data_IF_765570739444
#
_entry.id   IF_765570739444
#
_cell.length_a   1.000
_cell.length_b   1.000
_cell.length_c   1.000
_cell.angle_alpha   90.00
_cell.angle_beta   90.00
_cell.angle_gamma   90.00
#
_symmetry.space_group_name_H-M   'P 1'
#
loop_
_entity.id
_entity.type
_entity.pdbx_description
1 polymer ?
#
# COMPACT_ATOMS: atom_id res chain seq x y z
N UNK A 1 -7.03 -1.21 -19.61
CA UNK A 1 -6.09 -2.57 -18.99
C UNK A 1 -6.15 -3.21 -17.97
N UNK A 2 -6.15 -4.13 -17.34
CA UNK A 2 -6.32 -5.54 -16.75
C UNK A 2 -5.21 -5.36 -15.50
N UNK A 3 -6.05 -6.04 -14.38
CA UNK A 3 -5.16 -6.26 -13.23
C UNK A 3 -3.96 -7.66 -13.52
N UNK A 4 -2.67 -7.46 -13.34
CA UNK A 4 -1.91 -8.72 -13.40
C UNK A 4 -2.59 -9.47 -12.84
N UNK A 5 -2.09 -11.11 -14.01
CA UNK A 5 -2.94 -12.20 -13.33
C UNK A 5 -2.40 -12.83 -11.96
N UNK A 6 -3.11 -13.68 -11.85
CA UNK A 6 -2.97 -14.45 -10.53
C UNK A 6 -1.42 -15.52 -11.18
N UNK A 7 -0.39 -15.71 -9.75
CA UNK A 7 0.60 -16.76 -10.62
C UNK A 7 0.47 -17.63 -9.61
N UNK A 8 0.30 -19.06 -10.21
CA UNK A 8 0.23 -20.33 -9.77
C UNK A 8 -0.55 -20.32 -8.29
N UNK A 9 -2.08 -19.68 -8.73
CA UNK A 9 -3.53 -18.71 -7.90
C UNK A 9 -3.08 -18.62 -6.71
N UNK A 10 -2.30 -17.59 -6.83
CA UNK A 10 -1.64 -16.26 -6.07
C UNK A 10 -1.70 -15.10 -6.22
N UNK A 11 -2.39 -13.97 -5.85
CA UNK A 11 -1.94 -12.74 -6.18
C UNK A 11 -0.27 -12.82 -6.95
N UNK A 12 -0.28 -11.58 -7.63
CA UNK A 12 1.31 -11.40 -8.55
C UNK A 12 1.99 -10.34 -7.14
N UNK A 13 3.32 -10.82 -7.47
CA UNK A 13 4.47 -10.34 -6.34
C UNK A 13 4.49 -8.84 -7.36
N UNK A 14 4.70 -7.83 -6.80
CA UNK A 14 5.07 -6.42 -7.83
C UNK A 14 5.86 -5.60 -7.22
N UNK A 15 7.16 -5.08 -7.33
CA UNK A 15 8.32 -4.05 -6.78
C UNK A 15 7.80 -2.73 -7.42
N UNK A 16 7.93 -1.58 -6.38
CA UNK A 16 7.16 -0.61 -6.51
C UNK A 16 7.83 0.02 -7.92
N UNK A 17 9.53 -0.48 -8.33
CA UNK A 17 9.65 0.70 -9.36
C UNK A 17 9.29 0.14 -10.71
N UNK A 18 8.22 -0.40 -10.91
CA UNK A 18 7.54 -1.20 -11.96
C UNK A 18 6.18 -0.23 -12.43
N UNK A 19 5.96 0.31 -11.31
CA UNK A 19 4.48 1.04 -11.07
C UNK A 19 4.29 2.96 -10.94
N UNK A 20 5.21 3.27 -11.52
CA UNK A 20 4.92 5.01 -11.53
C UNK A 20 4.24 4.80 -12.52
N UNK A 21 3.39 4.81 -11.83
CA UNK A 21 2.10 6.37 -12.78
C UNK A 21 1.00 4.64 -13.21
N UNK A 22 0.74 3.79 -12.15
CA UNK A 22 -0.26 2.34 -12.54
C UNK A 22 -1.76 2.99 -12.51
N UNK A 23 -1.70 2.64 -14.17
CA UNK A 23 -3.90 3.03 -13.72
C UNK A 23 -4.49 2.80 -13.06
N UNK A 24 -4.56 1.73 -12.46
CA UNK A 24 -4.63 0.96 -10.77
C UNK A 24 -4.99 1.57 -9.60
N UNK A 25 -4.19 2.67 -9.81
CA UNK A 25 -3.20 3.37 -8.44
C UNK A 25 -4.51 3.83 -7.74
N UNK A 26 -5.56 4.19 -8.55
CA UNK A 26 -6.55 5.67 -8.07
C UNK A 26 -7.44 4.35 -7.31
N UNK A 27 -8.05 3.41 -7.64
CA UNK A 27 -8.88 2.47 -7.48
C UNK A 27 -8.58 1.56 -6.16
N UNK A 28 -7.00 1.56 -5.67
CA UNK A 28 -6.29 0.65 -4.79
C UNK A 28 -5.66 0.88 -3.52
N UNK A 29 -5.57 0.84 -2.43
CA UNK A 29 -4.52 1.28 -1.29
C UNK A 29 -3.91 0.14 -1.24
N UNK A 30 -2.65 0.55 -0.65
CA UNK A 30 -1.89 -0.31 0.28
C UNK A 30 -2.10 -0.76 1.92
N UNK A 31 -2.23 -2.04 2.50
CA UNK A 31 -2.39 -2.40 3.36
C UNK A 31 -1.34 -3.59 3.67
N UNK A 32 -1.03 -3.45 5.55
CA UNK A 32 -0.07 -4.60 5.96
C UNK A 32 -1.26 -5.16 6.58
N UNK A 33 -0.66 -6.68 6.28
CA UNK A 33 -1.67 -7.98 6.45
C UNK A 33 -0.64 -9.20 6.78
N UNK A 34 -0.48 -9.97 7.98
CA UNK A 34 0.22 -11.01 8.12
C UNK A 34 1.59 -10.45 8.42
N UNK A 35 2.45 -9.54 8.29
CA UNK A 35 3.73 -9.12 8.39
C UNK A 35 3.89 -9.27 6.45
N UNK A 36 3.12 -8.75 5.81
CA UNK A 36 3.45 -8.22 4.45
C UNK A 36 2.76 -7.22 3.77
N UNK A 37 2.81 -6.33 3.22
CA UNK A 37 2.34 -5.04 2.33
C UNK A 37 1.51 -5.76 1.67
N UNK A 38 0.64 -5.35 1.24
CA UNK A 38 -0.65 -5.72 -0.08
C UNK A 38 -1.07 -4.70 -1.14
N UNK A 39 -1.62 -4.84 -1.83
CA UNK A 39 -2.48 -3.78 -2.65
C UNK A 39 -3.59 -4.91 -2.43
N UNK A 40 -4.66 -3.57 -1.98
CA UNK A 40 -5.99 -4.01 -2.26
C UNK A 40 -7.15 -2.84 -3.13
N UNK A 41 -8.39 -3.25 -2.91
CA UNK A 41 -9.33 -2.39 -3.65
C UNK A 41 -9.87 -1.78 -2.72
N UNK A 42 -10.06 -0.24 -2.74
CA UNK A 42 -10.56 0.46 -2.05
C UNK A 42 -12.21 -0.10 -1.78
N UNK A 43 -13.07 -0.27 -2.44
CA UNK A 43 -14.43 -0.36 -2.46
C UNK A 43 -14.88 -1.74 -1.79
N UNK A 44 -13.77 -2.77 -1.99
CA UNK A 44 -13.09 -4.21 -1.05
C UNK A 44 -12.32 -4.74 -0.41
N UNK A 45 -11.95 -4.15 0.26
CA UNK A 45 -10.43 -4.10 1.01
C UNK A 45 -10.28 -5.52 1.31
N UNK A 46 -11.34 -6.17 1.65
CA UNK A 46 -10.59 -7.56 1.92
C UNK A 46 -10.07 -8.47 0.01
N UNK A 47 -10.31 -7.61 -0.37
CA UNK A 47 -9.73 -8.05 -1.68
C UNK A 47 -8.45 -7.86 -2.16
N UNK A 48 -7.47 -8.76 -2.05
CA UNK A 48 -6.12 -8.49 -2.03
C UNK A 48 -5.50 -8.93 -3.97
N UNK A 49 -5.05 -7.68 -4.21
CA UNK A 49 -4.63 -7.98 -6.14
C UNK A 49 -3.33 -7.79 -6.31
N UNK A 50 -2.62 -7.30 -5.67
CA UNK A 50 -0.98 -7.78 -5.77
C UNK A 50 -0.53 -7.71 -3.84
N UNK A 51 0.76 -8.72 -4.01
CA UNK A 51 1.58 -8.62 -2.76
C UNK A 51 2.70 -7.67 -2.94
N UNK A 52 3.56 -6.55 -2.11
CA UNK A 52 4.54 -5.86 -2.47
C UNK A 52 5.77 -7.16 -1.91
N UNK A 53 6.88 -7.15 -3.29
CA UNK A 53 8.17 -7.52 -2.58
C UNK A 53 8.31 -7.71 -1.79
N UNK A 54 8.96 -8.48 -0.59
CA UNK A 54 9.60 -8.27 0.97
C UNK A 54 10.79 -7.27 0.53
N UNK A 55 11.65 -7.35 -0.39
CA UNK A 55 12.97 -6.19 -0.61
C UNK A 55 12.77 -4.51 -0.65
N UNK A 56 11.76 -4.12 -0.96
CA UNK A 56 10.67 -2.70 -1.12
C UNK A 56 10.31 -2.77 -0.11
N UNK A 57 9.84 -4.02 1.35
CA UNK A 57 9.33 -2.97 2.79
C UNK A 57 9.65 -2.18 3.57
N UNK A 58 11.42 -2.33 3.51
CA UNK A 58 11.91 -0.90 4.46
C UNK A 58 11.84 0.18 3.89
N UNK A 59 11.16 0.70 2.08
CA UNK A 59 10.70 1.62 1.94
C UNK A 59 9.17 1.85 2.49
N UNK A 60 8.39 0.93 2.21
CA UNK A 60 7.35 1.28 2.68
C UNK A 60 7.28 1.88 4.10
N UNK A 61 7.99 0.96 4.68
CA UNK A 61 8.22 1.25 6.46
C UNK A 61 8.65 2.41 6.46
N UNK A 62 9.41 3.19 6.41
CA UNK A 62 9.98 4.43 6.05
C UNK A 62 8.77 5.67 5.80
N UNK A 63 8.12 5.20 4.62
CA UNK A 63 6.69 6.09 4.47
C UNK A 63 6.19 5.78 5.62
N UNK A 64 5.16 4.68 6.04
CA UNK A 64 4.63 4.75 7.11
C UNK A 64 4.88 4.96 7.93
N UNK A 65 6.11 5.11 8.63
CA UNK A 65 6.92 5.22 10.03
C UNK A 65 6.51 7.20 10.06
N UNK A 66 7.59 7.47 8.94
CA UNK A 66 7.27 9.14 8.93
C UNK A 66 5.68 9.57 8.61
N UNK A 67 5.09 8.78 8.16
CA UNK A 67 2.87 8.96 8.09
C UNK A 67 2.60 9.18 9.23
N UNK A 68 3.11 7.92 10.19
CA UNK A 68 2.69 7.93 11.54
C UNK A 68 2.93 8.73 12.49
N UNK A 69 4.34 9.54 12.56
CA UNK A 69 4.86 10.43 13.38
C UNK A 69 4.33 11.48 12.86
N UNK A 70 3.95 11.93 11.77
CA UNK A 70 3.49 13.11 11.24
C UNK A 70 2.18 13.49 11.34
N UNK A 71 1.11 12.23 11.52
CA UNK A 71 -0.17 12.11 12.06
C UNK A 71 0.01 12.19 13.98
N UNK A 72 1.07 11.87 14.25
CA UNK A 72 1.17 12.16 15.75
C UNK A 72 1.27 13.19 16.47
N UNK A 73 2.40 13.86 15.63
CA UNK A 73 2.37 15.58 15.71
C UNK A 73 1.55 16.15 15.75
N UNK A 74 0.49 16.37 14.59
CA UNK A 74 -0.58 16.65 14.14
C UNK A 74 -1.43 16.87 14.83
N UNK A 75 -1.93 15.60 16.09
CA UNK A 75 -2.31 15.41 16.88
C UNK A 75 -2.04 16.29 18.23
N UNK A 76 -0.73 16.38 18.53
CA UNK A 76 -0.31 16.87 19.58
C UNK A 76 -0.22 17.86 19.45
N UNK A 77 0.08 18.97 17.92
CA UNK A 77 0.24 20.50 18.05
C UNK A 77 -1.23 21.04 17.64
N UNK A 78 -2.19 20.39 17.93
CA UNK A 78 -3.71 20.90 18.06
C UNK A 78 -4.43 21.52 16.79
N UNK A 79 -3.69 20.95 15.59
CA UNK A 79 -3.98 21.41 14.00
C UNK A 79 -5.61 20.95 13.88
N UNK A 80 -6.25 20.27 14.45
CA UNK A 80 -7.65 19.43 14.30
C UNK A 80 -8.95 20.17 14.01
N UNK A 81 -8.17 21.61 14.35
CA UNK A 81 -9.70 22.53 14.51
C UNK A 81 -8.98 24.10 13.72
N UNK A 82 -9.34 23.71 12.59
CA UNK A 82 -9.77 25.19 11.51
C UNK A 82 -10.44 24.62 10.30
#
# INVERSE_FOLDING_TARGET
>A
MAYPEYVDGKPPVVTLKEYDGASWAPTTCLDFRNNEYVVVIMETPETIVATIDRLDAPVLDKIFKSAHETHEKQKQDGSYNK
#
